data_IF_305428256858
#
_entry.id   IF_305428256858
#
_cell.length_a   1.000
_cell.length_b   1.000
_cell.length_c   1.000
_cell.angle_alpha   90.00
_cell.angle_beta   90.00
_cell.angle_gamma   90.00
#
_symmetry.space_group_name_H-M   'P 1'
#
loop_
_entity.id
_entity.type
_entity.pdbx_description
1 polymer ?
#
# COMPACT_ATOMS: atom_id res chain seq x y z
N UNK A 1 -34.40 33.08 56.23
CA UNK A 1 -33.91 33.71 54.19
C UNK A 1 -32.95 31.95 54.22
N UNK A 2 -33.15 31.70 53.01
CA UNK A 2 -33.08 30.16 52.71
C UNK A 2 -31.71 29.86 52.48
N UNK A 3 -31.34 28.63 52.76
CA UNK A 3 -30.72 27.69 52.02
C UNK A 3 -29.29 27.87 51.35
N UNK A 4 -28.33 27.65 51.75
CA UNK A 4 -26.83 27.38 50.79
C UNK A 4 -26.47 26.08 51.30
N UNK A 5 -27.05 24.76 50.54
CA UNK A 5 -26.10 23.52 51.18
C UNK A 5 -24.81 23.62 49.98
N UNK A 6 -23.79 23.87 50.04
CA UNK A 6 -22.53 23.58 49.27
C UNK A 6 -22.51 22.42 48.49
N UNK A 7 -23.33 22.20 47.50
CA UNK A 7 -23.31 21.09 46.93
C UNK A 7 -21.69 20.77 46.59
N UNK A 8 -21.51 19.62 46.99
CA UNK A 8 -20.06 18.74 46.64
C UNK A 8 -20.48 18.14 45.40
N UNK A 9 -20.36 19.02 44.26
CA UNK A 9 -19.68 18.62 42.95
C UNK A 9 -18.56 17.44 42.74
N UNK A 10 -19.02 16.46 43.06
CA UNK A 10 -18.18 15.28 42.47
C UNK A 10 -17.28 15.11 41.36
N UNK A 11 -15.96 15.93 41.17
CA UNK A 11 -15.83 15.60 39.85
C UNK A 11 -15.80 14.39 39.77
N UNK A 12 -16.33 13.86 38.40
CA UNK A 12 -16.05 12.92 37.87
C UNK A 12 -14.67 12.81 36.49
N UNK A 13 -13.84 12.38 37.07
CA UNK A 13 -12.53 12.23 36.32
C UNK A 13 -12.97 11.51 35.34
N UNK A 14 -12.88 11.69 34.31
CA UNK A 14 -13.09 11.20 32.94
C UNK A 14 -11.54 10.54 32.48
N UNK A 15 -10.89 9.53 33.06
CA UNK A 15 -10.07 8.49 32.90
C UNK A 15 -10.50 8.08 31.41
N UNK A 16 -10.50 8.71 30.55
CA UNK A 16 -10.15 8.58 28.63
C UNK A 16 -9.14 7.52 28.60
N UNK A 17 -8.87 6.23 29.16
CA UNK A 17 -7.65 5.86 28.35
C UNK A 17 -7.83 5.44 27.02
N UNK A 18 -6.42 7.03 26.41
CA UNK A 18 -6.21 6.55 24.69
C UNK A 18 -5.86 5.05 24.63
N UNK A 19 -6.78 4.55 24.25
CA UNK A 19 -6.06 3.13 23.58
C UNK A 19 -5.39 3.64 22.46
N UNK A 20 -3.92 3.38 22.64
CA UNK A 20 -2.73 4.02 21.67
C UNK A 20 -2.94 2.49 20.78
N UNK A 21 -3.39 3.27 19.47
CA UNK A 21 -3.61 1.83 18.28
C UNK A 21 -1.98 1.62 17.37
N UNK A 22 -1.61 0.41 18.04
CA UNK A 22 -0.56 -0.18 17.14
C UNK A 22 -0.15 0.02 16.24
N UNK A 23 0.36 1.15 15.70
CA UNK A 23 0.09 1.04 14.20
C UNK A 23 1.28 0.11 13.32
N UNK A 24 -0.02 -0.59 12.37
CA UNK A 24 0.20 -1.74 11.80
C UNK A 24 1.41 -1.64 11.10
N UNK A 25 2.55 -2.52 10.81
CA UNK A 25 3.46 -2.75 10.42
C UNK A 25 3.21 -3.52 9.13
N UNK A 26 3.54 -3.59 8.09
CA UNK A 26 3.57 -3.96 6.82
C UNK A 26 4.76 -5.18 7.25
N UNK A 27 4.27 -5.99 6.34
CA UNK A 27 5.16 -7.25 6.40
C UNK A 27 5.61 -7.44 5.06
N UNK A 28 7.18 -7.65 4.76
CA UNK A 28 7.42 -8.28 3.14
C UNK A 28 7.50 -9.30 2.84
N UNK A 29 7.16 -9.98 1.92
CA UNK A 29 6.61 -11.29 1.27
C UNK A 29 7.20 -11.06 0.21
N UNK A 30 7.27 -12.65 -0.82
CA UNK A 30 7.97 -12.96 -1.68
C UNK A 30 6.81 -13.65 -2.33
N UNK A 31 6.78 -13.23 -3.63
CA UNK A 31 5.63 -14.78 -4.70
C UNK A 31 6.75 -14.82 -6.13
N UNK A 32 6.72 -16.16 -6.32
CA UNK A 32 7.37 -16.49 -7.52
C UNK A 32 6.08 -16.48 -8.37
N UNK A 33 6.50 -16.01 -9.94
CA UNK A 33 5.09 -16.11 -11.11
C UNK A 33 5.31 -15.47 -12.61
N UNK A 34 4.76 -15.61 -13.12
CA UNK A 34 5.17 -15.03 -14.53
C UNK A 34 4.09 -13.73 -14.63
N UNK A 35 4.46 -12.51 -15.29
CA UNK A 35 3.70 -11.49 -15.76
C UNK A 35 3.31 -11.53 -16.91
N UNK A 36 1.45 -11.94 -16.52
CA UNK A 36 1.19 -12.25 -17.91
C UNK A 36 0.03 -10.84 -18.61
N UNK A 37 -0.17 -10.00 -17.46
CA UNK A 37 0.09 -8.35 -18.23
C UNK A 37 0.09 -7.51 -17.14
N UNK A 38 0.72 -6.60 -17.73
CA UNK A 38 0.67 -4.89 -16.84
C UNK A 38 -0.79 -3.82 -17.28
N UNK A 39 -1.23 -3.13 -16.43
CA UNK A 39 -1.95 -2.63 -16.63
C UNK A 39 -1.93 -0.85 -16.01
N UNK A 40 -1.59 -0.03 -17.06
CA UNK A 40 -1.08 1.56 -15.93
C UNK A 40 -2.64 1.22 -15.89
N UNK A 41 -2.94 2.21 -14.87
CA UNK A 41 -3.81 3.24 -14.26
C UNK A 41 -3.69 4.41 -13.40
N UNK A 42 -4.29 5.31 -13.95
CA UNK A 42 -4.45 6.76 -13.38
C UNK A 42 -5.03 6.53 -11.94
N UNK A 43 -4.18 7.38 -11.66
CA UNK A 43 -4.53 7.32 -9.62
C UNK A 43 -5.78 8.53 -9.49
N UNK A 44 -5.56 9.66 -10.13
CA UNK A 44 -6.60 11.18 -10.45
C UNK A 44 -6.76 11.55 -11.57
N UNK A 45 -7.88 12.07 -11.30
CA UNK A 45 -8.23 12.62 -12.69
C UNK A 45 -7.80 14.59 -12.66
N UNK A 46 -7.27 14.19 -14.24
CA UNK A 46 -6.50 15.72 -14.63
C UNK A 46 -7.48 16.82 -14.32
N UNK A 47 -8.13 17.02 -14.09
CA UNK A 47 -9.16 18.54 -13.55
C UNK A 47 -9.80 18.60 -11.40
N UNK A 48 -8.71 18.21 -10.75
CA UNK A 48 -8.31 18.50 -9.68
C UNK A 48 -7.44 18.34 -9.05
N UNK A 49 -7.29 19.77 -8.98
CA UNK A 49 -5.93 20.21 -7.99
C UNK A 49 -6.13 19.99 -6.52
N UNK A 50 -5.33 19.25 -6.00
CA UNK A 50 -5.13 19.12 -4.44
C UNK A 50 -3.80 20.12 -4.24
N UNK A 51 -4.39 21.84 -3.79
CA UNK A 51 -3.09 22.95 -3.40
C UNK A 51 -2.77 22.49 -1.84
N UNK A 52 -2.76 21.50 -1.48
CA UNK A 52 -2.17 21.13 -0.24
C UNK A 52 -1.51 20.17 -0.30
N UNK A 53 -2.01 19.31 -1.30
CA UNK A 53 -0.81 17.40 -1.14
C UNK A 53 -0.15 17.30 -2.33
N UNK A 54 0.90 16.87 -1.09
CA UNK A 54 2.33 16.50 -2.66
C UNK A 54 1.68 15.13 -2.88
N UNK A 55 1.33 14.94 -4.39
CA UNK A 55 1.33 13.60 -4.98
C UNK A 55 2.42 12.63 -4.66
N UNK A 56 2.36 11.76 -4.53
CA UNK A 56 3.74 10.85 -4.63
C UNK A 56 3.92 10.14 -5.90
N UNK A 57 2.71 9.44 -6.79
CA UNK A 57 2.50 8.52 -7.51
C UNK A 57 1.35 8.93 -8.24
N UNK A 58 1.61 9.36 -9.64
CA UNK A 58 0.12 9.48 -10.94
C UNK A 58 0.01 8.60 -11.06
N UNK A 59 0.40 7.74 -11.15
CA UNK A 59 0.28 6.29 -11.89
C UNK A 59 0.31 5.06 -11.03
N UNK A 60 -0.44 4.30 -11.36
CA UNK A 60 0.26 2.71 -11.16
C UNK A 60 0.17 2.13 -11.93
N UNK A 61 1.00 0.69 -12.14
CA UNK A 61 0.59 -0.90 -12.58
C UNK A 61 -0.10 -1.54 -11.74
N UNK A 62 -1.13 -2.19 -12.53
CA UNK A 62 -1.31 -3.63 -12.02
C UNK A 62 -0.88 -4.94 -12.30
N UNK A 63 0.21 -4.79 -11.99
CA UNK A 63 0.71 -6.82 -12.54
C UNK A 63 -0.25 -8.06 -11.84
N UNK A 64 -0.79 -8.78 -13.44
CA UNK A 64 -1.71 -9.82 -12.91
C UNK A 64 -0.34 -11.28 -13.32
N UNK A 65 -0.10 -11.77 -12.25
CA UNK A 65 0.64 -12.95 -12.13
C UNK A 65 -0.07 -14.64 -12.52
N UNK A 66 0.44 -15.31 -13.00
CA UNK A 66 -0.11 -16.54 -13.85
C UNK A 66 1.13 -17.57 -13.07
N UNK A 67 1.16 -18.83 -12.86
CA UNK A 67 1.74 -19.55 -12.01
C UNK A 67 2.35 -19.57 -10.60
N UNK A 68 1.77 -18.71 -9.87
CA UNK A 68 2.44 -17.68 -9.18
C UNK A 68 2.66 -18.79 -7.81
N UNK A 69 3.41 -18.61 -6.81
CA UNK A 69 3.72 -19.77 -5.91
C UNK A 69 4.04 -18.53 -4.32
N UNK A 70 3.43 -18.78 -3.46
CA UNK A 70 2.55 -19.86 -2.93
C UNK A 70 1.32 -19.33 -3.88
N UNK A 71 -0.22 -19.79 -4.04
CA UNK A 71 -1.28 -19.64 -4.98
C UNK A 71 -1.87 -18.90 -4.83
N UNK A 72 -2.57 -17.77 -4.65
CA UNK A 72 -3.89 -16.69 -4.50
C UNK A 72 -3.21 -15.62 -4.39
N UNK A 73 -2.28 -14.75 -5.00
CA UNK A 73 -1.58 -13.94 -5.54
C UNK A 73 -1.44 -13.38 -6.71
N UNK A 74 -2.19 -12.93 -7.35
CA UNK A 74 -2.62 -12.87 -8.60
C UNK A 74 -2.34 -11.65 -9.47
N UNK A 75 -2.41 -10.55 -8.38
CA UNK A 75 -2.47 -9.13 -8.64
C UNK A 75 -1.75 -8.17 -7.54
N UNK A 76 -1.00 -7.48 -8.13
CA UNK A 76 0.22 -6.68 -7.38
C UNK A 76 0.23 -5.84 -7.85
N UNK A 77 0.00 -4.28 -6.90
CA UNK A 77 0.17 -3.05 -7.66
C UNK A 77 1.52 -2.53 -7.54
N UNK A 78 1.62 -1.88 -8.19
CA UNK A 78 3.19 -1.22 -8.18
C UNK A 78 3.09 -0.37 -7.99
N UNK A 79 3.85 1.26 -7.38
CA UNK A 79 4.13 2.26 -7.44
C UNK A 79 5.37 2.83 -7.58
N UNK A 80 5.74 3.71 -8.13
CA UNK A 80 6.59 4.21 -8.52
C UNK A 80 8.03 4.58 -7.37
N UNK A 81 7.26 5.15 -6.22
CA UNK A 81 7.54 6.09 -5.17
C UNK A 81 7.54 4.56 -3.76
N UNK A 82 7.17 3.21 -4.53
CA UNK A 82 7.74 2.51 -3.69
C UNK A 82 8.41 1.06 -4.06
N UNK A 83 8.99 1.77 -5.50
CA UNK A 83 10.11 0.49 -5.81
C UNK A 83 11.44 1.47 -5.55
N UNK A 84 12.29 -0.33 -5.03
CA UNK A 84 13.91 0.19 -4.70
C UNK A 84 14.57 0.73 -5.64
N UNK A 85 13.64 0.17 -6.97
CA UNK A 85 14.47 0.36 -7.96
C UNK A 85 14.06 1.05 -9.25
N UNK A 86 14.44 1.98 -10.13
CA UNK A 86 13.84 2.58 -11.20
C UNK A 86 14.01 1.71 -12.38
N UNK A 87 14.59 1.09 -12.45
CA UNK A 87 15.05 -0.36 -13.57
C UNK A 87 13.55 -1.01 -13.55
N UNK A 88 13.11 -1.48 -12.97
CA UNK A 88 11.93 -2.29 -12.41
C UNK A 88 11.23 -1.21 -12.93
N UNK A 89 10.50 -0.26 -12.60
CA UNK A 89 9.49 0.68 -13.25
C UNK A 89 9.70 0.79 -15.00
N UNK A 90 11.17 1.10 -14.72
CA UNK A 90 10.91 0.89 -16.63
C UNK A 90 10.86 0.19 -17.42
N UNK A 91 10.85 -1.47 -16.85
CA UNK A 91 11.03 -2.57 -17.52
C UNK A 91 9.50 -2.86 -17.24
N UNK A 92 8.61 -2.50 -16.15
CA UNK A 92 6.90 -2.29 -16.20
C UNK A 92 6.39 -1.93 -17.33
N UNK A 93 7.05 -0.38 -17.58
CA UNK A 93 6.57 0.07 -18.42
C UNK A 93 7.11 -0.05 -19.98
N UNK A 94 8.03 -0.35 -20.27
CA UNK A 94 8.53 -0.82 -21.95
C UNK A 94 7.95 -2.60 -21.85
N UNK A 95 6.93 -3.34 -21.13
CA UNK A 95 6.80 -4.44 -21.05
C UNK A 95 7.97 -5.61 -21.54
N UNK A 96 9.12 -5.39 -20.30
CA UNK A 96 10.37 -6.35 -20.97
C UNK A 96 10.25 -7.40 -19.88
N UNK A 97 9.01 -7.66 -19.68
CA UNK A 97 8.42 -9.25 -18.50
C UNK A 97 8.35 -10.34 -19.45
N UNK A 98 7.94 -10.40 -21.23
CA UNK A 98 7.77 -11.36 -21.54
C UNK A 98 8.55 -12.79 -21.55
N UNK A 99 7.93 -13.91 -21.39
CA UNK A 99 8.50 -15.24 -21.30
C UNK A 99 9.79 -15.69 -20.29
N UNK A 100 9.66 -14.46 -19.08
CA UNK A 100 10.59 -14.72 -18.17
C UNK A 100 9.99 -15.09 -16.91
N UNK A 101 10.48 -15.60 -15.94
CA UNK A 101 10.01 -15.99 -14.74
C UNK A 101 10.46 -14.81 -13.22
N UNK A 102 9.65 -14.80 -12.16
CA UNK A 102 10.18 -13.30 -11.88
C UNK A 102 10.22 -14.10 -9.82
N UNK A 103 10.67 -13.49 -9.14
CA UNK A 103 10.50 -13.78 -7.98
C UNK A 103 10.35 -12.17 -7.43
N UNK A 104 8.96 -11.74 -7.16
CA UNK A 104 8.40 -10.57 -6.54
C UNK A 104 8.10 -10.02 -5.00
N UNK A 105 9.20 -9.16 -5.43
CA UNK A 105 8.82 -8.67 -3.49
C UNK A 105 7.67 -7.69 -3.13
N UNK A 106 7.00 -7.64 -2.17
CA UNK A 106 5.84 -7.22 -2.31
C UNK A 106 5.51 -7.15 -0.62
N UNK A 107 5.05 -5.79 0.20
CA UNK A 107 4.27 -5.18 1.01
C UNK A 107 2.83 -5.54 1.15
N UNK A 108 3.15 -6.25 2.03
CA UNK A 108 1.42 -6.35 2.83
C UNK A 108 0.62 -5.00 3.40
N UNK A 109 -0.27 -4.29 2.58
CA UNK A 109 -0.87 -3.03 3.45
C UNK A 109 -2.45 -3.62 3.56
N UNK A 110 -2.51 -4.08 4.15
CA UNK A 110 -4.12 -4.46 4.62
C UNK A 110 -4.37 -5.73 3.64
N UNK A 111 -5.50 -5.20 2.73
CA UNK A 111 -5.69 -6.12 1.42
C UNK A 111 -4.96 -5.33 -0.02
N UNK A 112 -3.49 -4.33 0.31
CA UNK A 112 -3.17 -4.09 -0.61
C UNK A 112 -1.56 -4.81 -1.10
N UNK A 113 -1.53 -5.31 -1.88
CA UNK A 113 -0.01 -5.71 -2.28
C UNK A 113 0.98 -4.65 -3.04
N UNK A 114 1.52 -4.19 -2.43
CA UNK A 114 2.87 -3.25 -3.18
C UNK A 114 4.15 -3.67 -3.26
N UNK A 115 4.18 -4.07 -5.05
CA UNK A 115 5.89 -3.85 -5.17
C UNK A 115 6.53 -3.33 -4.86
N UNK A 116 7.58 -3.43 -4.37
CA UNK A 116 8.66 -2.73 -3.86
C UNK A 116 10.15 -3.46 -4.77
N UNK A 117 10.48 -4.87 -5.25
CA UNK A 117 11.38 -4.94 -6.29
C UNK A 117 10.46 -6.66 -7.05
N UNK A 118 11.49 -6.85 -8.27
CA UNK A 118 11.26 -8.07 -8.90
C UNK A 118 13.03 -8.60 -8.83
N UNK A 119 12.94 -9.70 -8.90
CA UNK A 119 14.59 -11.10 -9.71
C UNK A 119 14.00 -11.69 -10.30
N UNK A 120 14.45 -11.66 -11.87
CA UNK A 120 14.48 -12.55 -13.05
C UNK A 120 15.19 -14.31 -12.17
N UNK A 121 13.86 -14.91 -11.67
CA UNK A 121 14.31 -16.60 -11.64
C UNK A 121 15.47 -17.21 -12.69
N UNK A 122 16.23 -17.44 -11.81
CA UNK A 122 17.86 -18.32 -12.11
C UNK A 122 16.99 -19.75 -13.00
#
# INVERSE_FOLDING_TARGET
MNEFVKDIRSETINNQEVKERKKYEPKLYNVWGEIERAVEKRLYDKGKTYENWVRKDDVCYILHLINERPEGIKIISVFKSKLESEKVWNDIAAGRFYGKKYIFYYKKYRQYFNLINWEEAK
#
